data_IF_642209211153
#
_entry.id   IF_642209211153
#
_cell.length_a   1.000
_cell.length_b   1.000
_cell.length_c   1.000
_cell.angle_alpha   90.00
_cell.angle_beta   90.00
_cell.angle_gamma   90.00
#
_symmetry.space_group_name_H-M   'P 1'
#
loop_
_entity.id
_entity.type
_entity.pdbx_description
1 polymer ?
#
# COMPACT_ATOMS: atom_id res chain seq x y z
N UNK A 1 6.79 -27.05 14.80
CA UNK A 1 5.71 -25.93 14.80
C UNK A 1 5.02 -26.18 13.92
N UNK A 2 3.65 -26.34 13.87
CA UNK A 2 2.45 -26.46 13.42
C UNK A 2 2.44 -24.91 12.50
N UNK A 3 2.38 -24.82 11.23
CA UNK A 3 2.48 -23.60 10.23
C UNK A 3 1.67 -22.59 10.65
N UNK A 4 1.47 -21.44 10.93
CA UNK A 4 0.81 -20.31 11.43
C UNK A 4 -0.17 -19.77 9.90
N UNK A 5 -0.33 -20.94 9.25
CA UNK A 5 -0.98 -20.52 7.71
C UNK A 5 -2.46 -21.00 7.69
N UNK A 6 -3.29 -20.52 7.34
CA UNK A 6 -4.43 -21.63 7.10
C UNK A 6 -4.50 -21.43 6.14
N UNK A 7 -5.17 -22.34 5.04
CA UNK A 7 -5.36 -22.15 3.65
C UNK A 7 -6.94 -21.48 3.36
N UNK A 8 -6.81 -20.53 2.94
CA UNK A 8 -8.37 -20.22 2.84
C UNK A 8 -8.57 -19.03 1.69
N UNK A 9 -9.37 -18.93 0.90
CA UNK A 9 -10.01 -18.27 -0.55
C UNK A 9 -10.60 -16.60 -0.09
N UNK A 10 -10.74 -16.18 1.34
CA UNK A 10 -11.13 -15.08 1.98
C UNK A 10 -10.51 -13.85 2.02
N UNK A 11 -9.77 -13.01 0.55
CA UNK A 11 -8.66 -11.84 1.08
C UNK A 11 -8.98 -11.01 2.07
N UNK A 12 -10.70 -10.52 2.48
CA UNK A 12 -10.95 -9.84 3.71
C UNK A 12 -10.29 -10.41 4.99
N UNK A 13 -9.52 -11.48 5.28
CA UNK A 13 -9.12 -11.69 6.84
C UNK A 13 -7.38 -12.20 6.53
N UNK A 14 -7.04 -11.50 7.70
CA UNK A 14 -5.42 -11.63 8.13
C UNK A 14 -5.42 -13.36 7.33
N UNK A 15 -3.99 -13.03 6.75
CA UNK A 15 -3.00 -14.39 6.59
C UNK A 15 -2.64 -15.23 7.74
N UNK A 16 -3.10 -15.02 8.58
CA UNK A 16 -2.50 -15.50 10.15
C UNK A 16 -4.09 -15.86 11.02
N UNK A 17 -5.25 -15.80 10.42
CA UNK A 17 -6.60 -16.06 11.23
C UNK A 17 -7.54 -16.81 10.29
N UNK A 18 -8.02 -17.66 10.86
CA UNK A 18 -9.10 -18.57 10.01
C UNK A 18 -10.56 -17.51 10.00
N UNK A 19 -10.86 -17.95 8.29
CA UNK A 19 -12.16 -17.18 8.41
C UNK A 19 -13.11 -17.53 9.24
N UNK A 20 -14.04 -16.44 9.12
CA UNK A 20 -15.14 -17.09 9.96
C UNK A 20 -16.42 -17.71 9.21
N UNK A 21 -16.22 -17.37 7.90
CA UNK A 21 -16.91 -17.88 6.56
C UNK A 21 -16.09 -18.32 5.53
N UNK A 22 -16.94 -19.38 4.32
CA UNK A 22 -15.90 -19.97 3.42
C UNK A 22 -16.52 -18.70 1.98
N UNK A 23 -15.68 -17.22 1.21
CA UNK A 23 -16.12 -16.69 0.82
C UNK A 23 -16.38 -17.38 -0.85
N UNK A 24 -17.26 -18.17 -0.69
CA UNK A 24 -17.70 -18.61 -2.33
C UNK A 24 -17.82 -17.87 -3.34
N UNK A 25 -18.39 -16.48 -3.16
CA UNK A 25 -18.25 -15.58 -3.74
C UNK A 25 -17.26 -14.24 -4.21
N UNK A 26 -16.31 -14.41 -4.06
CA UNK A 26 -15.19 -13.66 -4.38
C UNK A 26 -14.76 -14.28 -6.46
N UNK A 27 -15.02 -13.34 -6.86
CA UNK A 27 -14.68 -13.22 -8.23
C UNK A 27 -13.11 -12.88 -8.22
N UNK A 28 -11.97 -13.37 -8.82
CA UNK A 28 -10.68 -12.81 -9.34
C UNK A 28 -11.34 -11.89 -10.39
N UNK A 29 -10.99 -11.18 -10.51
CA UNK A 29 -11.07 -9.92 -11.52
C UNK A 29 -9.99 -10.65 -12.53
N UNK A 30 -10.14 -10.38 -13.88
CA UNK A 30 -9.16 -10.60 -15.09
C UNK A 30 -8.25 -9.33 -14.81
N UNK A 31 -6.79 -9.95 -14.95
CA UNK A 31 -5.39 -8.24 -15.42
C UNK A 31 -6.18 -7.30 -16.47
N UNK A 32 -6.44 -6.24 -16.05
CA UNK A 32 -6.77 -4.78 -16.69
C UNK A 32 -5.52 -5.18 -18.02
N UNK A 33 -5.44 -5.13 -18.98
CA UNK A 33 -4.44 -4.81 -20.38
C UNK A 33 -3.44 -4.20 -19.97
N UNK A 34 -3.50 -2.75 -19.64
CA UNK A 34 -3.03 -1.60 -19.31
C UNK A 34 -2.28 -1.37 -18.27
N UNK A 35 -2.09 -2.61 -17.43
CA UNK A 35 -0.79 -2.83 -16.31
C UNK A 35 0.21 -4.13 -16.51
N UNK A 36 -0.48 -4.82 -17.58
CA UNK A 36 -0.10 -6.02 -18.13
C UNK A 36 1.78 -5.65 -18.26
N UNK A 37 2.65 -6.18 -17.59
CA UNK A 37 3.95 -6.01 -18.32
C UNK A 37 4.32 -5.28 -19.77
N UNK A 38 5.02 -4.85 -20.11
CA UNK A 38 5.07 -4.54 -21.06
C UNK A 38 6.46 -5.24 -21.51
N UNK A 39 6.73 -6.51 -22.19
CA UNK A 39 8.29 -6.49 -22.74
C UNK A 39 8.21 -5.99 -24.11
N UNK A 40 9.59 -5.28 -22.85
CA UNK A 40 10.42 -4.47 -24.11
C UNK A 40 12.28 -5.32 -24.30
N UNK A 41 12.51 -5.49 -25.07
CA UNK A 41 14.01 -6.02 -25.41
C UNK A 41 13.96 -7.60 -24.45
N UNK A 42 15.20 -8.01 -24.20
CA UNK A 42 15.21 -9.52 -23.41
C UNK A 42 15.62 -8.97 -22.27
N UNK A 43 15.62 -7.87 -22.13
CA UNK A 43 16.41 -7.53 -20.35
C UNK A 43 15.01 -7.02 -19.28
N UNK A 44 14.83 -7.48 -18.20
CA UNK A 44 13.69 -6.65 -16.81
C UNK A 44 13.98 -5.35 -16.92
N UNK A 45 13.34 -4.45 -16.81
CA UNK A 45 14.14 -3.39 -16.24
C UNK A 45 12.97 -2.54 -15.09
N UNK A 46 13.38 -2.11 -14.27
CA UNK A 46 12.30 -1.64 -13.24
C UNK A 46 12.30 0.04 -13.95
N UNK A 47 10.71 0.37 -13.99
CA UNK A 47 10.07 1.70 -14.73
C UNK A 47 9.69 2.32 -13.59
N UNK A 48 9.29 3.83 -13.53
CA UNK A 48 8.43 4.36 -12.99
C UNK A 48 6.82 4.59 -12.86
N UNK A 49 7.07 4.28 -14.50
CA UNK A 49 5.35 3.82 -14.82
C UNK A 49 4.21 5.05 -14.85
N UNK A 50 4.00 5.95 -14.85
CA UNK A 50 3.14 6.97 -14.10
C UNK A 50 2.31 7.13 -15.04
N UNK A 51 1.09 7.90 -14.98
CA UNK A 51 -0.20 7.75 -15.75
C UNK A 51 -1.00 9.54 -14.72
N UNK A 52 -1.69 10.04 -15.29
CA UNK A 52 -2.34 11.11 -14.81
C UNK A 52 -3.65 10.22 -13.99
N UNK A 53 -3.90 11.30 -12.60
CA UNK A 53 -5.13 10.92 -12.16
C UNK A 53 -6.33 11.68 -12.13
N UNK A 54 -7.21 10.92 -12.57
CA UNK A 54 -8.64 11.50 -13.29
C UNK A 54 -9.05 11.46 -11.57
N UNK A 55 -9.16 13.05 -11.14
CA UNK A 55 -9.54 13.78 -9.86
C UNK A 55 -10.98 13.16 -9.60
N UNK A 56 -11.95 12.87 -9.87
CA UNK A 56 -13.33 12.66 -10.31
C UNK A 56 -13.44 11.30 -9.97
N UNK A 57 -12.30 10.34 -9.98
CA UNK A 57 -12.12 8.98 -9.44
C UNK A 57 -11.04 9.06 -9.02
N UNK A 58 -10.47 9.66 -8.18
CA UNK A 58 -8.88 9.37 -7.62
C UNK A 58 -9.11 8.11 -7.08
N UNK A 59 -9.73 8.12 -5.41
CA UNK A 59 -9.79 6.84 -4.73
C UNK A 59 -11.01 6.06 -5.39
N UNK A 60 -10.95 5.11 -6.57
CA UNK A 60 -11.92 4.31 -6.73
C UNK A 60 -12.89 3.58 -5.77
N UNK A 61 -14.25 3.28 -5.80
CA UNK A 61 -15.17 2.60 -5.05
C UNK A 61 -15.41 1.07 -5.77
N UNK A 62 -15.63 0.16 -5.27
CA UNK A 62 -16.16 -1.33 -5.77
C UNK A 62 -16.84 -1.85 -5.06
N UNK A 63 -17.41 -2.80 -5.78
CA UNK A 63 -17.56 -4.18 -4.34
C UNK A 63 -17.38 -4.91 -3.92
N UNK A 64 -15.62 -4.44 -3.62
CA UNK A 64 -15.33 -4.61 -2.46
C UNK A 64 -14.74 -3.94 -1.34
N UNK A 65 -14.99 -2.62 -1.67
CA UNK A 65 -14.52 -1.80 -0.56
C UNK A 65 -15.01 -1.52 0.46
N UNK A 66 -16.40 -1.92 1.25
CA UNK A 66 -17.20 -2.24 1.83
C UNK A 66 -16.45 -3.34 3.14
N UNK A 67 -15.95 -4.27 2.45
CA UNK A 67 -15.21 -5.56 2.63
C UNK A 67 -13.85 -5.33 3.38
N UNK A 68 -13.00 -4.60 2.41
CA UNK A 68 -11.33 -4.19 2.64
C UNK A 68 -11.93 -3.21 3.98
N UNK A 69 -12.82 -2.13 3.78
CA UNK A 69 -12.50 -1.20 5.28
C UNK A 69 -13.23 -1.74 6.61
N UNK A 70 -13.93 -2.98 6.43
CA UNK A 70 -14.38 -3.84 7.55
C UNK A 70 -12.95 -4.66 7.61
N UNK A 71 -12.46 -4.88 6.94
CA UNK A 71 -11.10 -5.72 7.77
C UNK A 71 -10.08 -4.64 8.23
N UNK A 72 -9.91 -3.71 7.47
CA UNK A 72 -9.41 -2.22 7.97
C UNK A 72 -9.43 -2.10 9.67
N UNK A 73 -10.82 -1.95 9.86
CA UNK A 73 -11.59 -1.40 11.08
C UNK A 73 -10.89 -3.16 12.61
N UNK A 74 -10.82 -3.75 11.86
CA UNK A 74 -10.51 -5.07 12.65
C UNK A 74 -9.51 -4.88 13.25
N UNK A 75 -8.32 -4.70 12.25
CA UNK A 75 -6.84 -4.63 12.18
C UNK A 75 -6.37 -3.04 12.89
N UNK A 76 -7.29 -2.51 12.66
CA UNK A 76 -6.96 -0.82 13.79
C UNK A 76 -7.51 -1.45 15.24
N UNK A 77 -8.38 -1.62 14.93
CA UNK A 77 -8.74 -2.49 16.61
C UNK A 77 -7.96 -3.04 17.06
N UNK A 78 -7.42 -4.21 16.36
CA UNK A 78 -6.79 -5.41 17.26
C UNK A 78 -5.41 -5.80 17.00
N UNK A 79 -4.61 -4.58 16.49
CA UNK A 79 -3.45 -4.68 15.66
C UNK A 79 -2.79 -3.49 15.24
N UNK A 80 -3.45 -2.37 15.93
CA UNK A 80 -2.99 -0.54 15.82
C UNK A 80 -1.47 -0.86 15.33
N UNK A 81 -0.89 -1.18 16.42
CA UNK A 81 0.51 -1.16 16.38
C UNK A 81 1.51 -1.13 15.06
N UNK A 82 0.97 -2.35 14.41
CA UNK A 82 0.90 -2.99 13.03
C UNK A 82 0.96 -1.96 12.07
N UNK A 83 -0.48 -1.62 12.35
CA UNK A 83 -0.95 -1.27 10.83
C UNK A 83 -0.92 0.62 11.04
N UNK A 84 -0.68 0.82 12.11
CA UNK A 84 -0.62 2.61 12.26
C UNK A 84 1.04 2.95 12.58
N UNK A 85 1.59 3.95 11.92
CA UNK A 85 3.32 4.47 12.23
C UNK A 85 3.52 5.58 12.18
N UNK A 86 3.91 6.18 13.17
CA UNK A 86 4.26 7.93 12.63
C UNK A 86 5.71 8.71 13.28
N UNK A 87 6.13 9.20 12.71
CA UNK A 87 7.27 9.93 13.51
C UNK A 87 6.44 10.90 13.96
N UNK A 88 7.58 11.74 15.11
CA UNK A 88 7.30 12.67 16.27
C UNK A 88 7.62 13.77 15.44
N UNK A 89 6.55 14.97 15.25
CA UNK A 89 6.62 15.63 14.40
C UNK A 89 6.10 15.86 13.09
N UNK A 90 5.07 14.59 12.77
CA UNK A 90 4.16 13.90 11.83
C UNK A 90 2.89 14.64 11.86
N UNK A 91 2.25 14.94 12.89
CA UNK A 91 1.20 15.53 13.18
C UNK A 91 0.50 15.85 11.88
N UNK A 92 1.17 16.87 11.95
CA UNK A 92 0.52 17.82 10.76
C UNK A 92 0.28 17.89 8.96
N UNK A 93 1.76 17.04 8.76
CA UNK A 93 1.30 16.21 7.56
C UNK A 93 0.73 15.11 7.55
N UNK A 94 0.44 14.14 8.70
CA UNK A 94 -1.05 13.28 9.17
C UNK A 94 -2.52 14.42 8.69
N UNK A 95 -2.14 15.13 9.41
CA UNK A 95 -3.71 15.69 9.48
C UNK A 95 -3.93 16.58 7.96
N UNK A 96 -2.94 17.12 7.10
CA UNK A 96 -3.23 17.73 6.04
C UNK A 96 -3.81 16.04 5.06
N UNK A 97 -2.88 15.03 4.92
CA UNK A 97 -3.56 13.87 4.06
C UNK A 97 -4.62 13.49 4.71
N UNK A 98 -5.15 13.61 6.09
CA UNK A 98 -6.44 12.69 6.36
C UNK A 98 -7.15 13.83 5.93
N UNK A 99 -7.16 15.39 5.72
CA UNK A 99 -8.03 16.55 5.13
C UNK A 99 -8.60 16.28 3.92
N UNK A 100 -7.60 15.70 2.51
CA UNK A 100 -7.65 15.11 1.56
C UNK A 100 -8.44 14.16 0.99
N UNK A 101 -8.10 13.27 1.86
CA UNK A 101 -9.13 12.18 1.56
C UNK A 101 -10.46 11.99 2.48
N UNK A 102 -10.59 12.75 2.95
CA UNK A 102 -12.31 12.97 4.13
C UNK A 102 -12.62 14.00 3.24
N UNK A 103 -12.42 15.27 2.59
CA UNK A 103 -12.90 15.53 1.53
C UNK A 103 -13.26 15.15 0.46
N UNK A 104 -12.42 14.38 -0.53
CA UNK A 104 -12.69 13.27 -1.29
C UNK A 104 -13.99 12.38 -0.88
N UNK A 105 -13.81 12.34 0.19
CA UNK A 105 -14.85 11.15 0.12
C UNK A 105 -16.13 12.15 1.33
N UNK A 106 -16.27 13.35 0.84
CA UNK A 106 -17.21 14.10 1.28
C UNK A 106 -17.55 13.27 3.15
N UNK A 107 -17.00 13.01 3.96
CA UNK A 107 -17.08 13.31 5.15
C UNK A 107 -16.23 14.67 5.63
N UNK A 108 -16.85 14.59 6.96
CA UNK A 108 -16.32 15.47 8.10
C UNK A 108 -15.04 15.06 9.19
N UNK A 109 -13.79 15.22 9.33
CA UNK A 109 -13.46 14.30 10.54
C UNK A 109 -13.60 15.06 11.60
N UNK A 110 -13.64 14.43 12.69
CA UNK A 110 -13.60 14.28 14.38
C UNK A 110 -12.19 14.47 15.37
N UNK A 111 -11.21 13.71 14.83
CA UNK A 111 -10.30 13.79 14.94
C UNK A 111 -8.64 14.47 14.59
N UNK A 112 -7.77 14.70 15.28
CA UNK A 112 -6.64 15.31 14.39
C UNK A 112 -5.44 14.48 14.67
N UNK A 113 -4.00 15.22 13.69
CA UNK A 113 -2.73 14.38 13.71
C UNK A 113 -3.40 12.96 12.95
N UNK A 114 -2.45 11.77 13.61
CA UNK A 114 -2.15 10.82 13.33
C UNK A 114 -4.17 9.93 13.50
N UNK A 115 -4.86 10.20 14.40
CA UNK A 115 -5.77 9.75 14.29
C UNK A 115 -6.50 10.27 13.26
N UNK A 116 -6.61 11.84 13.38
CA UNK A 116 -7.06 11.92 11.67
C UNK A 116 -7.48 11.25 10.60
N UNK A 117 -5.76 10.73 10.04
CA UNK A 117 -5.11 9.64 9.06
C UNK A 117 -5.69 7.88 9.52
N UNK A 118 -6.10 7.88 10.73
CA UNK A 118 -6.64 6.72 11.16
C UNK A 118 -8.36 6.82 10.88
N UNK A 119 -9.14 7.96 10.69
CA UNK A 119 -10.16 8.18 10.81
C UNK A 119 -10.32 7.97 9.22
N UNK A 120 -9.84 9.07 8.56
CA UNK A 120 -9.97 9.06 7.06
C UNK A 120 -9.20 7.29 6.31
N UNK A 121 -8.43 6.71 7.18
CA UNK A 121 -8.16 5.22 6.19
C UNK A 121 -9.66 4.24 6.34
N UNK A 122 -10.41 4.99 7.04
CA UNK A 122 -11.95 4.08 7.50
C UNK A 122 -12.69 4.48 5.98
N UNK A 123 -12.82 5.56 5.70
CA UNK A 123 -13.40 6.31 4.98
C UNK A 123 -12.75 5.48 3.11
N UNK A 124 -11.69 4.41 2.87
CA UNK A 124 -11.47 4.29 1.54
C UNK A 124 -10.88 3.08 1.86
N UNK A 125 -10.88 2.07 0.98
CA UNK A 125 -10.37 1.08 0.52
C UNK A 125 -8.68 0.84 0.69
N UNK A 126 -7.61 2.16 0.16
CA UNK A 126 -6.56 1.90 0.02
C UNK A 126 -6.03 2.27 1.33
N UNK A 127 -4.35 1.77 1.61
CA UNK A 127 -3.90 1.82 2.84
C UNK A 127 -3.05 3.61 2.41
N UNK A 128 -2.76 4.25 3.34
CA UNK A 128 -2.33 5.58 3.12
C UNK A 128 -1.14 5.77 3.72
N UNK A 129 -0.10 6.28 2.75
CA UNK A 129 1.25 6.65 3.78
C UNK A 129 1.92 7.95 3.06
N UNK A 130 1.67 8.11 4.03
CA UNK A 130 2.60 10.16 3.93
C UNK A 130 4.17 10.29 3.75
N UNK A 131 4.42 11.01 2.94
CA UNK A 131 6.06 11.05 2.67
C UNK A 131 6.32 12.78 3.16
N UNK A 132 7.12 13.13 4.31
CA UNK A 132 7.60 14.47 4.53
C UNK A 132 8.81 14.70 3.86
N UNK A 133 8.87 15.73 3.21
CA UNK A 133 10.30 16.62 2.81
C UNK A 133 10.97 16.93 4.03
N UNK A 134 12.44 16.73 4.27
CA UNK A 134 13.32 16.79 5.40
C UNK A 134 14.60 17.19 4.86
N UNK A 135 15.48 18.27 5.48
CA UNK A 135 16.05 18.32 5.18
C UNK A 135 17.40 17.25 6.03
N UNK A 136 18.33 17.07 5.23
CA UNK A 136 19.16 15.83 5.87
C UNK A 136 20.26 16.78 6.04
N UNK A 137 21.40 16.01 6.81
CA UNK A 137 22.67 16.86 6.86
C UNK A 137 23.63 16.97 5.99
N UNK A 138 23.38 17.03 4.91
CA UNK A 138 24.64 17.56 3.57
C UNK A 138 23.54 18.27 2.92
N UNK A 139 22.43 19.08 3.86
CA UNK A 139 21.83 20.07 2.62
C UNK A 139 20.46 19.40 1.74
N UNK A 140 20.57 18.51 1.35
CA UNK A 140 20.21 17.68 0.48
C UNK A 140 18.29 17.45 1.39
N UNK A 141 17.22 17.36 0.02
CA UNK A 141 15.64 17.23 0.78
C UNK A 141 15.75 15.95 0.30
N UNK A 142 15.13 15.10 1.03
CA UNK A 142 14.71 13.59 1.14
C UNK A 142 13.23 13.60 1.66
N UNK A 143 12.34 12.54 1.07
CA UNK A 143 11.20 11.97 1.64
C UNK A 143 11.69 11.39 2.58
N UNK A 144 10.62 11.37 3.59
CA UNK A 144 10.63 10.45 5.03
C UNK A 144 9.38 9.96 4.83
N UNK A 145 8.87 8.27 5.06
CA UNK A 145 7.91 8.02 5.32
C UNK A 145 7.70 7.85 6.89
N UNK A 146 6.52 9.35 6.94
CA UNK A 146 6.39 9.93 7.99
C UNK A 146 5.19 9.37 9.00
N UNK A 147 3.99 9.16 8.19
CA UNK A 147 2.94 8.77 8.73
C UNK A 147 2.19 7.35 8.12
N UNK A 148 1.58 6.47 8.52
CA UNK A 148 1.12 5.81 7.54
C UNK A 148 -0.04 5.04 8.37
N UNK A 149 -1.12 4.26 7.80
CA UNK A 149 -2.24 3.65 8.25
C UNK A 149 -1.93 2.67 6.82
N UNK A 150 -1.43 1.19 7.16
CA UNK A 150 -1.45 0.00 6.11
C UNK A 150 -1.79 -1.15 7.01
N UNK A 151 -3.04 -1.36 5.98
CA UNK A 151 -3.82 -2.71 6.71
C UNK A 151 -3.88 -3.88 5.65
N UNK A 152 -3.18 -3.64 4.60
CA UNK A 152 -2.69 -4.33 3.19
C UNK A 152 -1.44 -4.40 2.77
N UNK A 153 -0.23 -4.84 3.80
CA UNK A 153 0.95 -4.82 3.07
C UNK A 153 1.06 -6.00 2.56
N UNK A 154 2.21 -6.04 1.85
CA UNK A 154 2.16 -6.72 0.78
C UNK A 154 4.03 -7.80 1.18
N UNK A 155 4.05 -8.02 2.15
CA UNK A 155 4.83 -8.96 3.54
C UNK A 155 6.20 -8.25 3.22
N UNK A 156 5.75 -6.55 4.36
CA UNK A 156 6.44 -5.95 5.09
C UNK A 156 6.14 -5.92 5.94
N UNK A 157 6.62 -5.27 6.86
CA UNK A 157 6.06 -4.13 8.08
C UNK A 157 6.42 -2.90 8.33
N UNK A 158 5.32 -2.52 8.85
CA UNK A 158 5.18 -0.39 8.77
C UNK A 158 6.44 -0.59 9.76
N UNK A 159 7.10 -1.31 10.71
CA UNK A 159 8.19 -0.70 11.29
C UNK A 159 9.09 -0.69 10.58
N UNK A 160 9.49 -1.40 9.61
CA UNK A 160 10.65 -1.70 9.10
C UNK A 160 10.74 -0.31 8.44
N UNK A 161 9.64 0.24 8.08
CA UNK A 161 9.61 1.30 6.62
C UNK A 161 9.46 2.86 7.15
N UNK A 162 8.94 2.77 8.05
CA UNK A 162 8.90 4.36 8.87
C UNK A 162 9.91 5.29 9.46
N UNK A 163 9.61 6.34 8.78
CA UNK A 163 11.11 7.24 9.50
C UNK A 163 12.24 6.74 8.59
N UNK A 164 12.27 6.00 7.33
CA UNK A 164 12.77 5.78 6.46
C UNK A 164 12.54 6.44 5.17
N UNK A 165 13.85 6.98 3.94
CA UNK A 165 13.66 7.81 2.65
C UNK A 165 13.37 6.41 1.85
N UNK A 166 12.83 6.85 0.57
CA UNK A 166 12.46 6.25 -0.61
C UNK A 166 13.78 4.97 -1.06
N UNK A 167 14.87 5.33 -1.42
CA UNK A 167 15.83 4.37 -1.59
C UNK A 167 15.90 3.37 -0.32
N UNK A 168 16.37 3.74 0.80
CA UNK A 168 15.94 2.75 2.31
C UNK A 168 14.63 2.06 2.47
N UNK A 169 13.20 2.80 1.85
CA UNK A 169 12.14 1.43 1.82
C UNK A 169 11.78 0.80 0.78
N UNK A 170 12.71 0.65 -0.57
CA UNK A 170 13.10 0.16 -1.34
C UNK A 170 14.74 -0.68 -1.55
N UNK A 171 15.14 -0.84 -0.06
CA UNK A 171 16.29 -1.33 -0.97
C UNK A 171 16.16 -3.04 -0.56
N UNK A 172 15.00 -3.72 -0.12
CA UNK A 172 15.12 -5.04 -0.74
C UNK A 172 14.78 -5.28 -2.06
N UNK A 173 13.91 -4.52 -2.99
CA UNK A 173 13.86 -4.59 -4.28
C UNK A 173 14.91 -4.65 -5.10
N UNK A 174 15.15 -5.68 -5.85
CA UNK A 174 16.18 -6.48 -6.74
C UNK A 174 16.40 -5.19 -7.53
N UNK A 175 17.68 -4.82 -7.52
CA UNK A 175 17.98 -4.10 -9.23
C UNK A 175 17.08 -2.65 -8.74
N UNK A 176 16.17 -2.14 -7.84
CA UNK A 176 15.59 -1.21 -7.40
C UNK A 176 16.70 0.60 -7.54
N UNK A 177 17.61 0.24 -6.85
CA UNK A 177 18.39 1.40 -6.97
C UNK A 177 19.37 1.91 -8.54
N UNK A 178 19.56 0.90 -8.69
CA UNK A 178 20.17 0.41 -10.40
C UNK A 178 19.33 0.82 -11.38
N UNK A 179 18.07 0.47 -11.31
CA UNK A 179 16.81 0.77 -12.42
C UNK A 179 16.14 2.36 -12.54
N UNK A 180 15.79 2.55 -11.07
CA UNK A 180 14.89 3.80 -11.26
C UNK A 180 15.29 4.49 -9.81
N UNK A 181 15.58 3.94 -8.90
CA UNK A 181 15.80 4.68 -7.86
C UNK A 181 16.34 6.44 -7.90
N UNK A 182 16.97 6.91 -8.66
CA UNK A 182 17.34 8.16 -8.89
C UNK A 182 16.31 9.09 -9.77
N UNK A 183 15.71 8.25 -10.47
CA UNK A 183 14.43 8.43 -11.47
C UNK A 183 13.33 9.13 -10.08
N UNK A 184 12.68 8.07 -9.56
CA UNK A 184 11.82 8.32 -8.34
C UNK A 184 11.87 9.45 -7.68
N UNK A 185 13.34 10.06 -7.23
CA UNK A 185 13.58 10.75 -6.18
C UNK A 185 13.54 11.94 -6.97
N UNK A 186 13.83 12.15 -8.25
CA UNK A 186 13.88 13.33 -9.08
C UNK A 186 12.45 13.55 -9.63
N UNK A 187 11.60 12.83 -9.55
CA UNK A 187 10.11 12.89 -10.10
C UNK A 187 9.32 13.62 -9.06
N UNK A 188 9.87 12.92 -7.15
CA UNK A 188 8.99 13.74 -6.41
C UNK A 188 9.83 15.27 -6.02
N UNK A 189 10.30 15.62 -6.61
CA UNK A 189 10.99 17.33 -6.39
C UNK A 189 10.55 17.64 -7.34
N UNK A 190 9.45 17.52 -8.21
CA UNK A 190 9.03 17.86 -9.84
C UNK A 190 7.51 18.00 -9.92
N UNK A 191 6.61 16.79 -8.71
CA UNK A 191 5.44 16.95 -8.52
C UNK A 191 5.20 18.22 -8.43
N UNK A 192 3.96 18.30 -8.77
CA UNK A 192 2.86 19.57 -8.29
C UNK A 192 1.64 18.64 -7.77
N UNK A 193 0.68 20.03 -6.82
CA UNK A 193 -0.74 19.45 -6.70
C UNK A 193 -1.66 19.27 -7.45
N UNK A 194 -1.04 20.21 -8.43
CA UNK A 194 -2.25 20.54 -10.29
C UNK A 194 -1.81 19.25 -10.72
N UNK A 195 -0.78 18.28 -10.45
CA UNK A 195 -0.81 17.07 -11.51
C UNK A 195 -0.48 16.02 -11.08
N UNK A 196 -1.36 15.18 -9.96
CA UNK A 196 -1.07 13.80 -8.85
C UNK A 196 -1.38 12.65 -10.16
N UNK A 197 -0.47 12.06 -10.22
CA UNK A 197 -0.03 10.68 -11.01
C UNK A 197 -0.98 9.47 -10.02
N UNK A 198 -0.76 8.62 -10.74
CA UNK A 198 -1.07 7.14 -10.48
C UNK A 198 -0.08 6.42 -11.20
N UNK A 199 -0.07 5.12 -10.59
CA UNK A 199 1.12 3.74 -11.06
C UNK A 199 0.45 2.63 -10.85
N UNK A 200 0.62 1.66 -11.50
CA UNK A 200 0.62 0.30 -10.49
C UNK A 200 1.53 -0.38 -10.91
N UNK A 201 1.67 -1.30 -9.27
CA UNK A 201 2.29 -2.62 -8.94
C UNK A 201 1.71 -3.53 -9.02
N UNK A 202 2.52 -4.70 -9.38
CA UNK A 202 2.05 -5.97 -9.06
C UNK A 202 2.86 -7.25 -8.89
N UNK A 203 2.49 -8.16 -8.20
CA UNK A 203 3.24 -9.23 -8.19
C UNK A 203 2.25 -10.47 -7.46
N UNK A 204 3.00 -11.47 -7.68
CA UNK A 204 2.38 -12.86 -7.89
C UNK A 204 2.38 -13.10 -6.16
N UNK A 205 1.41 -13.68 -5.89
CA UNK A 205 1.66 -14.21 -4.07
C UNK A 205 0.60 -15.69 -4.22
N UNK A 206 1.63 -16.29 -3.41
CA UNK A 206 0.73 -17.74 -2.71
C UNK A 206 -0.42 -17.76 -1.94
N UNK A 207 -0.84 -16.95 -1.64
CA UNK A 207 -2.04 -16.14 -0.37
C UNK A 207 -2.58 -15.33 -0.89
N UNK A 208 -4.24 -15.01 -0.79
CA UNK A 208 -4.95 -14.12 -1.09
C UNK A 208 -5.35 -12.78 0.04
N UNK A 209 -4.97 -13.57 1.08
CA UNK A 209 -5.21 -12.55 2.03
C UNK A 209 -4.76 -10.98 2.12
N UNK A 210 -5.45 -9.95 2.39
CA UNK A 210 -4.95 -8.75 1.73
C UNK A 210 -3.78 -8.15 3.18
N UNK A 211 -3.71 -8.84 4.23
CA UNK A 211 -3.35 -8.46 5.59
C UNK A 211 -1.82 -9.37 5.31
N UNK A 212 -0.59 -8.93 5.03
CA UNK A 212 0.61 -10.01 4.80
C UNK A 212 1.68 -9.42 5.63
N UNK A 213 1.64 -9.33 6.56
CA UNK A 213 3.35 -8.23 6.90
C UNK A 213 4.43 -9.53 7.37
N UNK A 214 3.99 -10.40 6.88
CA UNK A 214 5.11 -11.74 7.24
C UNK A 214 5.51 -12.33 6.05
N UNK A 215 7.01 -12.09 5.67
CA UNK A 215 7.10 -13.24 4.19
C UNK A 215 7.53 -14.68 4.53
N UNK A 216 6.02 -15.82 4.67
CA UNK A 216 6.58 -17.53 4.99
C UNK A 216 7.64 -17.59 4.50
N UNK A 217 8.29 -18.75 5.46
CA UNK A 217 9.24 -19.29 5.31
C UNK A 217 9.68 -20.18 4.00
N UNK A 218 8.98 -20.21 3.13
CA UNK A 218 8.49 -21.19 1.87
C UNK A 218 7.51 -20.77 1.49
N UNK A 219 6.77 -21.25 0.13
CA UNK A 219 5.85 -21.64 -0.27
C UNK A 219 4.65 -22.04 -0.01
N UNK A 220 3.51 -21.23 -0.06
CA UNK A 220 2.67 -21.89 0.82
C UNK A 220 1.56 -22.54 -0.27
N UNK A 221 1.91 -22.22 -1.64
CA UNK A 221 1.12 -23.41 -2.86
C UNK A 221 2.27 -23.57 -3.90
N UNK A 222 2.22 -25.30 -4.02
CA UNK A 222 2.74 -25.94 -5.05
C UNK A 222 2.40 -25.75 -6.45
N UNK A 223 1.03 -25.93 -7.07
CA UNK A 223 0.69 -25.54 -8.29
C UNK A 223 0.66 -23.87 -8.70
N UNK A 224 1.41 -23.66 -9.64
CA UNK A 224 1.30 -22.19 -10.09
C UNK A 224 0.12 -21.37 -10.51
N UNK A 225 -1.26 -22.62 -10.78
CA UNK A 225 -2.34 -22.47 -11.33
C UNK A 225 -3.36 -21.82 -9.97
N UNK A 226 -2.58 -22.20 -8.85
CA UNK A 226 -3.23 -21.49 -7.29
C UNK A 226 -2.68 -20.15 -6.97
N UNK A 227 -1.79 -19.64 -7.75
CA UNK A 227 -1.14 -18.59 -7.61
C UNK A 227 -2.39 -17.21 -7.90
N UNK A 228 -1.93 -16.19 -6.60
CA UNK A 228 -2.66 -14.71 -6.98
C UNK A 228 -1.90 -13.66 -7.84
N UNK A 229 -2.59 -13.12 -8.68
CA UNK A 229 -1.87 -11.85 -9.02
C UNK A 229 -2.34 -10.98 -8.46
N UNK A 230 -1.29 -9.95 -7.43
CA UNK A 230 -2.04 -8.72 -6.43
C UNK A 230 -2.01 -7.89 -7.32
N UNK A 231 -2.63 -6.66 -7.25
CA UNK A 231 -1.91 -5.50 -8.02
C UNK A 231 -2.52 -4.32 -6.86
N UNK A 232 -1.46 -3.05 -7.08
CA UNK A 232 -1.72 -1.91 -6.44
C UNK A 232 -1.58 -0.95 -7.23
N UNK A 233 -2.72 0.03 -7.57
CA UNK A 233 -2.94 0.84 -7.96
C UNK A 233 -2.65 2.01 -7.23
N UNK A 234 -1.53 2.93 -7.19
CA UNK A 234 -0.52 3.85 -6.05
C UNK A 234 -0.99 5.54 -6.83
N UNK A 235 -1.55 6.26 -5.79
CA UNK A 235 -1.14 7.95 -6.17
C UNK A 235 -0.79 8.50 -5.32
#
# INVERSE_FOLDING_TARGET
MAGIHVLHRHPFSPFDQTPSAEASSFLAMPIPDEILPQVTGENFRHRLGTFPVEITNWLPLDEETVLTIELKKKLLETRRDEVVGFKAGGEAVAQEAAVLVSRWAGVELSSTGINALVEASSLVADDLAVLQPVKSADGNEKLLLTAAVVCCPSRWTLAEKIGHDMLAVHAPVAKYAEHVGAAVDNYFQRITVEKPVWRSNWIIQDHPALFQPVIPPGPLLENPQDLWIRMERQT
#
